data_IF_490894821573
#
_entry.id   IF_490894821573
#
_cell.length_a   1.000
_cell.length_b   1.000
_cell.length_c   1.000
_cell.angle_alpha   90.00
_cell.angle_beta   90.00
_cell.angle_gamma   90.00
#
_symmetry.space_group_name_H-M   'P 1'
#
loop_
_entity.id
_entity.type
_entity.pdbx_description
1 polymer ?
#
# COMPACT_ATOMS: atom_id res chain seq x y z
N UNK A 1 34.95 1.18 -27.49
CA UNK A 1 33.97 0.53 -26.44
C UNK A 1 34.38 0.61 -24.63
N UNK A 2 34.00 2.03 -24.23
CA UNK A 2 34.86 1.79 -22.31
C UNK A 2 34.28 0.41 -21.88
N UNK A 3 34.63 -0.32 -20.60
CA UNK A 3 34.20 -1.22 -20.28
C UNK A 3 33.32 -0.10 -18.87
N UNK A 4 32.73 -0.73 -18.64
CA UNK A 4 31.17 -0.14 -17.78
C UNK A 4 32.18 -0.94 -16.22
N UNK A 5 32.58 0.04 -14.92
CA UNK A 5 33.30 -0.47 -14.00
C UNK A 5 31.81 -0.80 -13.75
N UNK A 6 32.67 -2.47 -13.23
CA UNK A 6 32.01 -2.92 -12.58
C UNK A 6 31.02 -2.73 -11.11
N UNK A 7 31.29 -1.53 -10.06
CA UNK A 7 30.88 -0.33 -9.52
C UNK A 7 30.54 0.13 -9.89
N UNK A 8 29.65 0.47 -11.16
CA UNK A 8 28.37 1.11 -11.52
C UNK A 8 27.51 0.24 -11.45
N UNK A 9 27.83 -1.20 -11.82
CA UNK A 9 26.41 -2.24 -11.80
C UNK A 9 26.07 -2.85 -10.73
N UNK A 10 27.03 -2.81 -9.48
CA UNK A 10 26.62 -3.17 -8.02
C UNK A 10 25.68 -2.09 -7.43
N UNK A 11 25.92 -0.74 -7.33
CA UNK A 11 25.47 0.16 -7.48
C UNK A 11 23.69 0.48 -7.84
N UNK A 12 23.41 -0.21 -9.26
CA UNK A 12 22.26 0.04 -9.79
C UNK A 12 21.37 -1.81 -8.80
N UNK A 13 21.97 -2.26 -8.77
CA UNK A 13 21.46 -3.75 -7.88
C UNK A 13 20.79 -2.91 -6.33
N UNK A 14 21.37 -2.26 -5.73
CA UNK A 14 20.86 -1.75 -4.69
C UNK A 14 19.64 -1.09 -4.66
N UNK A 15 19.09 -0.03 -5.67
CA UNK A 15 18.11 0.60 -5.60
C UNK A 15 16.70 -0.05 -5.30
N UNK A 16 16.57 -1.34 -5.50
CA UNK A 16 15.27 -1.86 -5.90
C UNK A 16 14.30 -2.28 -4.44
N UNK A 17 13.88 -1.86 -3.24
CA UNK A 17 13.39 -1.05 -2.19
C UNK A 17 12.56 -0.24 -2.03
N UNK A 18 12.29 -0.08 -2.53
CA UNK A 18 10.96 1.17 -2.70
C UNK A 18 9.40 0.55 -2.30
N UNK A 19 9.12 0.46 -1.12
CA UNK A 19 7.31 -0.38 -0.66
C UNK A 19 6.54 1.13 -0.55
N UNK A 20 6.09 0.87 -1.59
CA UNK A 20 4.79 2.02 -1.62
C UNK A 20 4.27 1.59 -0.18
N UNK A 21 4.01 2.48 1.42
CA UNK A 21 2.71 2.68 1.95
C UNK A 21 1.86 3.44 2.01
N UNK A 22 0.78 2.25 1.71
CA UNK A 22 -0.44 2.67 2.20
C UNK A 22 -0.29 2.85 3.68
N UNK A 23 -1.23 4.15 4.24
CA UNK A 23 -1.15 4.63 5.11
C UNK A 23 -2.97 4.70 5.76
N UNK A 24 -3.31 4.12 6.82
CA UNK A 24 -4.46 4.35 7.44
C UNK A 24 -4.17 5.35 9.10
N UNK A 25 -5.45 5.83 9.50
CA UNK A 25 -5.76 6.05 10.72
C UNK A 25 -5.29 5.75 11.31
N UNK A 26 -5.10 5.89 12.68
CA UNK A 26 -4.78 4.76 14.11
C UNK A 26 -5.97 4.09 14.53
N UNK A 27 -7.04 4.64 14.44
CA UNK A 27 -8.30 4.20 14.78
C UNK A 27 -8.55 3.27 14.04
N UNK A 28 -8.18 3.09 12.44
CA UNK A 28 -8.44 1.08 11.88
C UNK A 28 -7.19 0.83 12.66
N UNK A 29 -7.50 -0.43 12.73
CA UNK A 29 -6.12 -1.22 13.78
C UNK A 29 -6.77 -2.68 14.15
N UNK A 30 -5.73 -3.03 15.18
CA UNK A 30 -6.21 -4.35 15.56
C UNK A 30 -8.14 -4.47 16.38
N UNK A 31 -8.26 -5.36 16.74
CA UNK A 31 -9.46 -5.81 17.42
C UNK A 31 -10.55 -4.33 16.84
N UNK A 32 -10.68 -3.57 15.83
CA UNK A 32 -11.50 -2.68 15.94
C UNK A 32 -12.84 -3.82 15.32
N UNK A 33 -14.11 -2.87 15.63
CA UNK A 33 -15.65 -3.31 15.81
C UNK A 33 -16.41 -3.04 14.37
N UNK A 34 -17.13 -3.17 13.92
CA UNK A 34 -17.64 -2.31 13.19
C UNK A 34 -19.20 -2.20 13.56
N UNK A 35 -20.04 -1.03 13.09
CA UNK A 35 -21.35 -0.90 13.55
C UNK A 35 -22.00 -1.76 12.33
N UNK A 36 -22.86 -2.61 12.59
CA UNK A 36 -24.13 -3.67 12.13
C UNK A 36 -25.06 -2.44 11.46
N UNK A 37 -25.57 -3.09 9.97
CA UNK A 37 -26.16 -1.99 9.66
C UNK A 37 -26.25 -1.02 9.68
N UNK A 38 -25.38 -0.16 9.34
CA UNK A 38 -24.53 0.83 9.36
C UNK A 38 -23.78 1.01 8.13
N UNK A 39 -23.80 2.75 7.31
CA UNK A 39 -22.67 2.89 6.34
C UNK A 39 -21.07 2.91 6.84
N UNK A 40 -20.47 1.70 6.88
CA UNK A 40 -18.88 2.23 8.10
C UNK A 40 -17.89 2.72 6.60
N UNK A 41 -17.71 3.77 6.67
CA UNK A 41 -16.74 4.65 5.81
C UNK A 41 -15.55 4.69 5.98
N UNK A 42 -14.55 3.83 4.82
CA UNK A 42 -12.70 3.72 5.15
C UNK A 42 -12.19 4.99 4.60
N UNK A 43 -11.02 5.32 5.26
CA UNK A 43 -10.36 6.18 4.67
C UNK A 43 -8.70 5.99 4.97
N UNK A 44 -7.93 7.01 4.40
CA UNK A 44 -6.50 7.32 4.87
C UNK A 44 -6.23 7.70 3.49
N UNK A 45 -4.32 7.84 3.11
CA UNK A 45 -4.32 7.99 2.54
C UNK A 45 -3.35 7.21 1.47
N UNK A 46 -3.66 7.20 0.12
CA UNK A 46 -2.83 6.84 -0.49
C UNK A 46 -1.80 7.72 -1.87
N UNK A 47 -1.22 7.07 -3.06
CA UNK A 47 -1.01 7.57 -4.21
C UNK A 47 -2.10 7.68 -5.13
N UNK A 48 -2.25 8.90 -5.63
CA UNK A 48 -3.14 9.51 -6.99
C UNK A 48 -3.46 8.09 -8.03
N UNK A 49 -4.65 7.58 -8.13
CA UNK A 49 -4.44 6.46 -9.19
C UNK A 49 -4.19 4.79 -8.11
N UNK A 50 -3.93 4.87 -6.90
CA UNK A 50 -3.68 3.63 -6.11
C UNK A 50 -5.01 2.71 -6.25
N UNK A 51 -4.76 1.49 -6.55
CA UNK A 51 -5.75 0.59 -6.47
C UNK A 51 -5.85 0.20 -5.15
N UNK A 52 -7.21 0.09 -3.98
CA UNK A 52 -7.14 -0.05 -2.73
C UNK A 52 -8.30 -0.98 -2.81
N UNK A 53 -7.88 -2.08 -2.14
CA UNK A 53 -8.71 -3.51 -2.18
C UNK A 53 -9.27 -3.39 0.08
N UNK A 54 -10.53 -3.29 -0.04
CA UNK A 54 -10.65 -3.52 1.27
C UNK A 54 -11.45 -4.75 1.82
N UNK A 55 -10.89 -5.96 2.52
CA UNK A 55 -11.61 -6.82 3.00
C UNK A 55 -11.87 -7.35 3.83
N UNK A 56 -13.42 -7.22 4.14
CA UNK A 56 -13.92 -7.45 5.47
C UNK A 56 -14.88 -9.13 5.74
N UNK A 57 -14.71 -9.62 6.95
CA UNK A 57 -16.19 -10.68 6.85
C UNK A 57 -16.43 -11.45 5.71
N UNK A 58 -15.40 -11.45 4.87
CA UNK A 58 -16.17 -12.63 3.20
C UNK A 58 -16.36 -11.25 2.02
N UNK A 59 -16.47 -10.32 2.50
CA UNK A 59 -16.80 -8.84 1.26
C UNK A 59 -15.39 -8.36 1.38
N UNK A 60 -15.41 -7.67 -0.18
CA UNK A 60 -14.38 -6.92 -0.62
C UNK A 60 -15.24 -5.80 -1.61
N UNK A 61 -14.08 -4.70 -1.35
CA UNK A 61 -14.78 -3.74 -2.37
C UNK A 61 -13.14 -3.06 -2.75
N UNK A 62 -13.27 -2.42 -3.94
CA UNK A 62 -11.89 -1.72 -4.09
C UNK A 62 -12.73 -0.54 -5.20
N UNK A 63 -11.17 0.25 -4.91
CA UNK A 63 -11.62 1.59 -5.32
C UNK A 63 -11.03 1.70 -6.95
N UNK A 64 -11.56 2.41 -7.70
CA UNK A 64 -11.09 2.58 -9.04
C UNK A 64 -10.28 3.36 -9.63
#
# INVERSE_FOLDING_TARGET
MKPIPFFSLALFFLCGSAHAELRTPSIIGENMVLQQKHKNPIWGWAEAGEAITVSIAGQTHKTK
#
